data_IF_431605110434
#
_entry.id   IF_431605110434
#
_cell.length_a   1.000
_cell.length_b   1.000
_cell.length_c   1.000
_cell.angle_alpha   90.00
_cell.angle_beta   90.00
_cell.angle_gamma   90.00
#
_symmetry.space_group_name_H-M   'P 1'
#
loop_
_entity.id
_entity.type
_entity.pdbx_description
1 polymer ?
#
# COMPACT_ATOMS: atom_id res chain seq x y z
N UNK A 1 -5.29 7.29 43.12
CA UNK A 1 -4.15 7.31 42.16
C UNK A 1 -5.67 6.89 41.04
N UNK A 2 -5.19 7.69 39.90
CA UNK A 2 -6.08 7.57 38.35
C UNK A 2 -4.80 6.70 37.94
N UNK A 3 -5.69 5.72 36.99
CA UNK A 3 -4.30 4.78 36.07
C UNK A 3 -3.52 6.31 35.72
N UNK A 4 -1.99 5.97 35.26
CA UNK A 4 -1.66 7.11 34.26
C UNK A 4 -1.71 6.89 32.77
N UNK A 5 -2.26 6.16 32.24
CA UNK A 5 -2.62 5.60 31.02
C UNK A 5 -3.80 4.32 30.81
N UNK A 6 -4.58 5.00 29.82
CA UNK A 6 -5.95 4.41 29.46
C UNK A 6 -5.89 3.56 28.29
N UNK A 7 -6.08 2.83 28.17
CA UNK A 7 -6.94 1.57 26.89
C UNK A 7 -8.11 1.92 27.25
N UNK A 8 -8.61 2.40 26.10
CA UNK A 8 -9.98 2.17 25.44
C UNK A 8 -10.54 1.70 24.29
N UNK A 9 -10.79 0.59 23.86
CA UNK A 9 -11.45 -0.07 22.77
C UNK A 9 -13.30 -0.10 23.13
N UNK A 10 -13.96 0.70 21.95
CA UNK A 10 -15.15 1.04 22.21
C UNK A 10 -15.41 0.56 20.88
N UNK A 11 -16.65 -0.48 20.46
CA UNK A 11 -17.39 -0.69 19.61
C UNK A 11 -18.88 0.55 19.80
N UNK A 12 -18.73 1.86 18.94
CA UNK A 12 -19.32 2.50 18.80
C UNK A 12 -21.14 2.48 18.27
N UNK A 13 -22.07 2.22 18.66
CA UNK A 13 -23.50 2.33 18.45
C UNK A 13 -23.42 2.19 16.40
N UNK A 14 -23.00 1.88 15.42
CA UNK A 14 -23.14 2.13 14.24
C UNK A 14 -21.74 0.58 13.86
N UNK A 15 -21.26 0.20 14.19
CA UNK A 15 -20.10 -0.18 14.15
C UNK A 15 -19.17 0.15 13.59
N UNK A 16 -18.54 1.42 14.11
CA UNK A 16 -17.43 2.49 14.20
C UNK A 16 -16.50 1.71 15.24
N UNK A 17 -15.47 1.46 15.03
CA UNK A 17 -14.74 0.68 16.20
C UNK A 17 -13.32 1.97 16.65
N UNK A 18 -13.58 2.25 17.70
CA UNK A 18 -12.38 3.46 18.06
C UNK A 18 -11.19 2.25 19.41
N UNK A 19 -9.85 2.94 18.73
CA UNK A 19 -8.84 2.39 19.69
C UNK A 19 -8.59 3.73 20.18
N UNK A 20 -8.29 3.64 21.80
CA UNK A 20 -7.60 4.85 22.41
C UNK A 20 -6.81 4.99 23.57
N UNK A 21 -5.54 5.09 23.39
CA UNK A 21 -4.24 5.46 24.39
C UNK A 21 -4.45 6.78 24.48
N UNK A 22 -4.92 6.85 25.96
CA UNK A 22 -4.21 8.22 26.83
C UNK A 22 -3.81 7.74 27.98
N UNK A 23 -2.68 8.83 27.70
CA UNK A 23 -1.39 9.68 28.92
C UNK A 23 -1.84 10.37 29.51
N UNK A 24 -1.27 11.00 30.42
CA UNK A 24 -0.88 12.53 31.24
C UNK A 24 -0.40 13.40 30.41
N UNK A 25 -0.37 12.22 29.45
CA UNK A 25 0.83 13.85 28.17
C UNK A 25 0.39 14.23 26.88
N UNK A 26 -0.37 12.48 26.71
CA UNK A 26 -0.15 12.24 25.32
C UNK A 26 -1.97 11.48 24.67
N UNK A 27 -2.28 11.96 23.71
CA UNK A 27 -3.56 10.92 23.18
C UNK A 27 -3.14 10.39 21.66
N UNK A 28 -3.40 8.49 21.67
CA UNK A 28 -3.25 8.40 20.48
C UNK A 28 -4.61 8.01 20.32
N UNK A 29 -5.26 7.74 19.15
CA UNK A 29 -6.75 7.43 18.97
C UNK A 29 -6.78 6.86 17.57
N UNK A 30 -7.29 6.08 17.27
CA UNK A 30 -7.42 5.41 15.38
C UNK A 30 -8.73 4.88 16.01
N UNK A 31 -10.26 5.50 15.23
CA UNK A 31 -11.44 5.57 14.48
C UNK A 31 -11.18 4.67 12.83
N UNK A 32 -11.87 3.73 13.18
CA UNK A 32 -12.46 3.26 11.73
C UNK A 32 -13.85 3.13 12.08
N UNK A 33 -14.48 3.77 11.12
CA UNK A 33 -15.80 4.01 11.13
C UNK A 33 -16.56 2.52 9.83
N UNK A 34 -17.56 2.42 9.82
CA UNK A 34 -18.47 1.20 9.56
C UNK A 34 -18.64 1.26 7.88
N UNK A 35 -18.13 2.65 7.54
CA UNK A 35 -18.28 2.81 5.81
C UNK A 35 -16.73 2.60 5.30
N UNK A 36 -15.59 1.85 6.86
CA UNK A 36 -14.55 1.91 6.36
C UNK A 36 -13.32 2.55 6.57
N UNK A 37 -13.85 3.72 6.47
CA UNK A 37 -13.00 5.03 6.42
C UNK A 37 -12.45 5.33 8.21
N UNK A 38 -10.97 5.77 7.95
CA UNK A 38 -10.08 6.48 9.07
C UNK A 38 -9.82 7.10 9.58
N UNK A 39 -9.86 7.91 10.77
CA UNK A 39 -9.49 9.00 11.50
C UNK A 39 -8.46 8.81 12.70
N UNK A 40 -7.15 8.96 12.16
CA UNK A 40 -6.19 8.94 13.49
C UNK A 40 -6.05 10.57 13.94
N UNK A 41 -5.80 10.47 15.17
CA UNK A 41 -5.74 11.38 16.48
C UNK A 41 -4.68 11.21 17.05
N UNK A 42 -3.62 11.63 17.04
CA UNK A 42 -2.33 11.43 18.07
C UNK A 42 -1.75 13.34 18.36
N UNK A 43 -1.08 12.72 19.89
CA UNK A 43 -0.28 14.51 20.30
C UNK A 43 -0.16 14.89 21.79
N UNK A 44 -0.13 15.85 22.00
CA UNK A 44 -0.37 16.08 23.57
C UNK A 44 -2.01 17.04 23.61
N UNK A 45 -1.97 17.40 24.78
CA UNK A 45 -3.34 18.28 24.88
C UNK A 45 -3.28 19.43 25.18
N UNK A 46 -2.01 19.96 24.49
CA UNK A 46 -2.08 21.56 23.77
C UNK A 46 -1.79 21.43 22.48
N UNK A 47 -1.32 20.45 21.49
CA UNK A 47 -1.47 20.53 19.59
C UNK A 47 -1.64 18.89 19.59
N UNK A 48 -3.00 18.57 19.23
CA UNK A 48 -3.40 17.26 18.50
C UNK A 48 -2.86 17.60 17.11
N UNK A 49 -2.48 16.69 16.51
CA UNK A 49 -2.74 16.63 14.93
C UNK A 49 -3.86 15.20 14.64
N UNK A 50 -4.36 15.25 13.18
CA UNK A 50 -5.44 14.62 12.59
C UNK A 50 -4.96 14.30 11.33
N UNK A 51 -5.18 12.93 10.83
CA UNK A 51 -5.12 12.54 9.18
C UNK A 51 -6.25 11.99 9.04
N UNK A 52 -7.00 12.01 8.15
CA UNK A 52 -7.86 10.95 7.75
C UNK A 52 -8.04 10.53 6.40
N UNK A 53 -8.40 9.21 6.30
CA UNK A 53 -8.54 8.46 4.83
C UNK A 53 -9.47 7.18 4.53
N UNK A 54 -9.62 7.15 3.06
CA UNK A 54 -11.01 6.27 3.02
C UNK A 54 -10.63 4.70 3.43
N UNK A 55 -9.67 4.81 3.53
CA UNK A 55 -9.27 3.10 4.69
C UNK A 55 -7.80 3.46 5.16
N UNK A 56 -7.20 2.20 6.05
CA UNK A 56 -6.17 2.25 6.55
C UNK A 56 -4.70 2.07 5.92
N UNK A 57 -5.33 1.39 4.88
CA UNK A 57 -4.54 1.43 3.42
C UNK A 57 -3.71 2.53 2.90
N UNK A 58 -4.61 3.61 2.51
CA UNK A 58 -4.55 4.21 2.10
C UNK A 58 -4.18 5.69 3.01
N UNK A 59 -4.58 5.49 4.16
CA UNK A 59 -3.69 6.40 5.18
C UNK A 59 -1.80 5.81 5.52
N UNK A 60 -1.62 4.80 5.10
CA UNK A 60 -0.53 4.44 5.42
C UNK A 60 0.66 4.65 4.62
N UNK A 61 0.13 4.53 2.96
CA UNK A 61 0.84 4.80 1.80
C UNK A 61 1.04 6.24 1.45
N UNK A 62 0.33 6.93 2.28
CA UNK A 62 -0.16 8.21 2.34
C UNK A 62 1.21 8.95 3.11
N UNK A 63 1.11 8.20 4.49
CA UNK A 63 2.10 8.60 5.44
C UNK A 63 3.00 7.65 6.25
N UNK A 64 3.73 6.65 5.73
CA UNK A 64 4.13 5.46 5.62
C UNK A 64 5.17 5.48 6.98
N UNK A 65 5.92 6.67 6.94
CA UNK A 65 7.25 6.73 8.10
C UNK A 65 6.37 7.49 9.49
N UNK A 66 5.22 8.55 8.96
CA UNK A 66 4.98 9.01 10.13
C UNK A 66 3.75 7.62 11.01
N UNK A 67 3.24 6.88 10.20
CA UNK A 67 2.81 5.87 10.98
C UNK A 67 3.13 5.11 11.56
N UNK A 68 4.25 5.00 10.97
CA UNK A 68 5.35 3.70 11.54
C UNK A 68 5.66 3.83 12.93
N UNK A 69 6.56 5.35 12.97
CA UNK A 69 6.68 5.95 14.24
C UNK A 69 5.62 6.53 14.96
N UNK A 70 4.83 7.17 14.98
CA UNK A 70 4.04 8.07 15.86
C UNK A 70 2.69 6.89 16.42
N UNK A 71 1.89 5.71 15.36
CA UNK A 71 1.20 4.59 15.36
C UNK A 71 1.49 3.21 15.84
N UNK A 72 2.19 2.91 14.94
CA UNK A 72 2.26 1.30 15.29
C UNK A 72 3.24 1.22 16.32
N UNK A 73 4.43 1.74 16.33
CA UNK A 73 5.77 1.81 17.50
C UNK A 73 5.14 2.03 18.53
N UNK A 74 4.78 3.21 18.83
CA UNK A 74 3.48 3.53 20.35
C UNK A 74 2.59 2.49 20.48
N UNK A 75 1.56 1.91 19.55
CA UNK A 75 0.78 0.64 20.04
C UNK A 75 1.49 -1.11 20.47
N UNK A 76 2.32 -1.28 19.69
CA UNK A 76 3.33 -2.29 20.04
C UNK A 76 3.70 -1.88 21.43
N UNK A 77 4.44 -0.46 21.60
CA UNK A 77 4.69 -0.82 23.20
C UNK A 77 3.68 -0.63 24.35
N UNK A 78 2.40 -0.79 23.51
CA UNK A 78 1.29 -1.04 24.91
C UNK A 78 0.79 -2.35 24.20
N UNK A 79 1.73 -3.47 24.07
CA UNK A 79 1.14 -4.30 23.60
C UNK A 79 0.52 -4.90 22.66
N UNK A 80 0.17 -3.95 21.21
CA UNK A 80 -0.84 -4.32 20.59
C UNK A 80 -0.12 -5.33 19.41
N UNK A 81 -0.31 -5.89 18.72
CA UNK A 81 0.00 -6.83 17.67
C UNK A 81 -0.08 -6.01 16.40
N UNK A 82 0.52 -5.66 16.04
CA UNK A 82 1.21 -4.72 14.69
C UNK A 82 1.35 -5.49 13.42
N UNK A 83 1.11 -4.68 12.23
CA UNK A 83 1.64 -5.00 10.94
C UNK A 83 3.45 -5.00 11.78
N UNK A 84 3.95 -6.01 10.71
CA UNK A 84 5.79 -5.86 10.75
C UNK A 84 6.00 -4.36 10.10
N UNK A 85 7.28 -3.61 10.90
CA UNK A 85 7.25 -2.14 10.11
C UNK A 85 8.29 -2.73 9.26
N UNK A 86 7.97 -1.81 7.88
CA UNK A 86 8.44 -2.37 6.47
C UNK A 86 10.53 -1.92 6.83
N UNK A 87 10.60 -1.46 8.10
CA UNK A 87 12.30 -1.46 8.66
C UNK A 87 12.51 -2.82 9.12
N UNK A 88 11.69 -3.46 9.31
CA UNK A 88 11.64 -4.78 10.05
C UNK A 88 12.31 -5.89 9.13
N UNK A 89 13.51 -6.93 9.77
CA UNK A 89 14.30 -7.83 9.10
C UNK A 89 13.77 -8.73 8.50
N UNK A 90 12.32 -9.36 8.57
CA UNK A 90 11.20 -10.11 8.14
C UNK A 90 11.21 -9.29 6.75
N UNK A 91 10.39 -8.25 7.08
CA UNK A 91 10.30 -7.45 5.52
C UNK A 91 10.88 -7.12 4.41
N UNK A 92 11.72 -6.68 5.06
CA UNK A 92 13.35 -6.33 4.55
C UNK A 92 13.95 -7.82 3.58
N UNK A 93 13.32 -8.56 3.96
CA UNK A 93 14.45 -10.19 3.72
C UNK A 93 13.23 -10.62 2.77
N UNK A 94 12.27 -10.69 2.99
CA UNK A 94 10.64 -10.33 1.86
C UNK A 94 11.00 -10.16 0.83
N UNK A 95 11.36 -8.99 1.10
CA UNK A 95 11.48 -8.07 -0.22
C UNK A 95 13.03 -8.12 -0.58
N UNK A 96 13.22 -8.37 0.09
CA UNK A 96 15.02 -9.02 -0.66
C UNK A 96 14.49 -10.09 -1.75
N UNK A 97 14.15 -11.24 -1.08
CA UNK A 97 13.69 -12.34 -2.25
C UNK A 97 12.71 -12.26 -3.33
N UNK A 98 11.98 -11.22 -3.11
CA UNK A 98 11.04 -10.78 -4.32
C UNK A 98 11.69 -10.49 -4.77
N UNK A 99 12.89 -9.56 -4.66
CA UNK A 99 13.66 -9.02 -5.69
C UNK A 99 14.87 -9.83 -6.13
N UNK A 100 15.32 -10.63 -5.64
CA UNK A 100 16.37 -11.99 -6.24
C UNK A 100 15.18 -12.46 -7.51
N UNK A 101 14.45 -13.12 -6.60
CA UNK A 101 13.25 -13.55 -7.58
C UNK A 101 13.34 -13.13 -9.49
N UNK A 102 13.16 -11.41 -9.26
CA UNK A 102 13.16 -11.02 -10.49
C UNK A 102 14.74 -11.15 -11.52
N UNK A 103 14.89 -12.41 -12.09
CA UNK A 103 16.03 -12.95 -13.07
C UNK A 103 16.06 -11.63 -14.05
N UNK A 104 17.65 -11.75 -14.19
CA UNK A 104 18.31 -10.62 -15.30
C UNK A 104 17.22 -11.08 -16.84
N UNK A 105 16.78 -11.85 -16.94
CA UNK A 105 16.57 -12.67 -17.97
C UNK A 105 14.95 -11.92 -17.73
N UNK A 106 14.01 -12.01 -16.87
CA UNK A 106 12.60 -11.81 -17.01
C UNK A 106 12.66 -9.58 -17.00
N UNK A 107 13.62 -9.36 -16.38
CA UNK A 107 14.18 -8.25 -16.86
C UNK A 107 14.24 -7.47 -18.16
N UNK A 108 14.74 -8.46 -18.73
CA UNK A 108 15.11 -8.07 -20.60
C UNK A 108 13.96 -8.66 -21.18
N UNK A 109 12.87 -9.82 -20.94
CA UNK A 109 11.69 -9.93 -21.03
C UNK A 109 10.48 -9.01 -21.47
N UNK A 110 10.52 -7.67 -19.97
CA UNK A 110 9.83 -7.00 -19.83
C UNK A 110 10.21 -5.81 -20.39
N UNK A 111 11.76 -5.26 -20.78
CA UNK A 111 11.71 -4.78 -21.54
C UNK A 111 11.28 -4.99 -23.46
N UNK A 112 11.71 -6.01 -23.71
CA UNK A 112 11.45 -6.94 -25.21
C UNK A 112 9.88 -6.26 -25.48
N UNK A 113 8.92 -6.73 -24.34
CA UNK A 113 7.40 -6.47 -24.41
C UNK A 113 7.09 -4.88 -24.45
N UNK A 114 8.19 -4.08 -23.92
CA UNK A 114 7.41 -2.98 -23.71
C UNK A 114 8.19 -2.29 -24.83
N UNK A 115 9.05 -2.65 -25.91
CA UNK A 115 9.68 -2.37 -26.58
C UNK A 115 9.27 -2.36 -28.01
N UNK A 116 8.48 -3.73 -27.90
CA UNK A 116 7.58 -3.85 -29.09
C UNK A 116 6.09 -3.59 -28.69
N UNK A 117 5.80 -2.78 -27.58
CA UNK A 117 4.65 -1.89 -28.14
C UNK A 117 4.51 -0.83 -29.33
N UNK A 118 5.73 -0.24 -29.49
CA UNK A 118 6.48 0.89 -30.18
C UNK A 118 6.20 0.22 -31.42
N UNK A 119 6.30 -1.23 -31.96
CA UNK A 119 6.16 -1.92 -33.09
C UNK A 119 5.47 -1.31 -34.21
N UNK A 120 6.10 -1.39 -35.58
CA UNK A 120 4.99 -0.77 -36.22
C UNK A 120 3.71 -1.21 -36.92
N UNK A 121 4.15 -3.28 -36.89
CA UNK A 121 2.53 -3.63 -36.86
C UNK A 121 2.04 -3.76 -35.63
N UNK A 122 0.19 -3.45 -36.03
CA UNK A 122 -0.53 -3.88 -34.99
C UNK A 122 -0.92 -4.83 -34.26
N UNK A 123 -0.15 -5.69 -34.86
CA UNK A 123 -0.38 -7.01 -34.29
C UNK A 123 0.45 -7.50 -33.23
N UNK A 124 1.86 -6.81 -33.29
CA UNK A 124 2.57 -7.08 -32.48
C UNK A 124 2.67 -5.95 -31.51
N UNK A 125 2.10 -4.96 -31.45
CA UNK A 125 1.56 -4.09 -30.52
C UNK A 125 0.44 -5.01 -29.73
N UNK A 126 -0.36 -5.42 -30.28
CA UNK A 126 -1.77 -6.07 -29.32
C UNK A 126 -0.95 -7.57 -28.48
N UNK A 127 -0.03 -7.84 -29.37
CA UNK A 127 0.50 -9.56 -28.80
C UNK A 127 1.14 -9.27 -27.40
N UNK A 128 2.47 -8.43 -27.94
CA UNK A 128 3.20 -7.33 -26.49
C UNK A 128 2.15 -6.92 -25.44
N UNK A 129 0.76 -6.19 -25.40
CA UNK A 129 0.32 -5.51 -24.84
C UNK A 129 -0.96 -6.50 -24.02
N UNK A 130 -0.56 -7.80 -24.27
CA UNK A 130 -1.33 -8.71 -23.81
C UNK A 130 -0.65 -9.91 -22.78
N UNK A 131 0.72 -10.31 -23.93
CA UNK A 131 1.97 -10.88 -22.93
C UNK A 131 1.84 -10.33 -21.53
N UNK A 132 2.20 -8.53 -21.74
CA UNK A 132 2.82 -7.30 -20.62
C UNK A 132 1.67 -7.73 -19.42
N UNK A 133 0.10 -7.98 -19.62
CA UNK A 133 -0.86 -7.61 -19.07
C UNK A 133 -0.95 -9.13 -18.40
N UNK A 134 -0.81 -9.76 -18.35
CA UNK A 134 -0.51 -11.29 -18.45
C UNK A 134 0.50 -11.55 -17.09
N UNK A 135 1.70 -10.95 -17.58
CA UNK A 135 2.85 -11.01 -16.73
C UNK A 135 3.05 -9.34 -15.70
N UNK A 136 1.96 -9.00 -15.36
CA UNK A 136 2.24 -7.43 -15.04
C UNK A 136 2.88 -7.13 -13.91
N UNK A 137 2.02 -8.00 -12.82
CA UNK A 137 2.33 -8.35 -11.44
C UNK A 137 3.99 -8.42 -11.10
N UNK A 138 4.67 -9.79 -11.83
CA UNK A 138 6.26 -9.52 -11.48
C UNK A 138 6.68 -8.02 -12.26
N UNK A 139 5.89 -7.54 -13.31
CA UNK A 139 6.74 -6.50 -14.56
C UNK A 139 6.53 -4.90 -14.07
N UNK A 140 5.92 -4.90 -13.03
CA UNK A 140 5.13 -3.41 -12.55
C UNK A 140 6.19 -2.64 -12.13
N UNK A 141 7.10 -2.64 -11.11
CA UNK A 141 8.51 -1.57 -11.43
C UNK A 141 8.95 -1.51 -12.83
N UNK A 142 9.39 -2.27 -13.39
CA UNK A 142 10.02 -2.09 -15.10
C UNK A 142 9.37 -1.27 -15.99
N UNK A 143 7.69 -1.54 -15.71
CA UNK A 143 6.82 -0.67 -16.56
C UNK A 143 6.37 0.78 -15.91
N UNK A 144 6.66 0.76 -14.17
CA UNK A 144 6.55 2.25 -13.79
C UNK A 144 7.90 3.02 -14.22
N UNK A 145 9.21 2.23 -14.39
CA UNK A 145 10.48 2.93 -14.85
C UNK A 145 10.39 3.61 -16.20
N UNK A 146 9.58 2.59 -17.17
CA UNK A 146 9.97 2.38 -18.44
C UNK A 146 8.71 4.27 -18.78
N UNK A 147 7.51 4.70 -17.66
CA UNK A 147 6.61 5.15 -18.09
C UNK A 147 7.31 6.38 -17.27
N UNK A 148 8.34 6.76 -17.03
CA UNK A 148 8.98 7.59 -16.42
C UNK A 148 10.30 8.01 -17.27
N UNK A 149 10.27 7.43 -18.26
CA UNK A 149 11.46 7.36 -19.58
C UNK A 149 10.87 9.14 -20.43
N UNK A 150 11.72 8.98 -21.18
CA UNK A 150 10.99 10.39 -22.67
C UNK A 150 11.28 9.60 -23.21
N UNK A 151 11.74 8.11 -23.54
CA UNK A 151 12.11 7.35 -24.90
C UNK A 151 10.68 6.33 -25.68
N UNK A 152 9.81 6.62 -24.98
CA UNK A 152 8.63 6.25 -25.58
C UNK A 152 7.95 6.90 -26.03
N UNK A 153 6.84 6.24 -27.43
CA UNK A 153 5.85 7.32 -27.60
C UNK A 153 4.56 7.50 -27.23
N UNK A 154 4.00 8.51 -27.08
CA UNK A 154 2.67 8.48 -26.86
C UNK A 154 1.80 7.67 -26.30
N UNK A 155 1.66 6.64 -27.29
CA UNK A 155 0.48 5.86 -27.70
C UNK A 155 1.24 4.59 -26.41
N UNK A 156 2.03 4.22 -26.55
CA UNK A 156 2.97 3.34 -25.88
C UNK A 156 2.99 3.81 -23.95
N UNK A 157 3.01 5.06 -24.10
CA UNK A 157 3.05 5.59 -22.22
C UNK A 157 1.63 5.42 -22.34
N UNK A 158 0.49 5.42 -22.99
CA UNK A 158 -1.13 5.30 -23.06
C UNK A 158 -1.64 4.08 -22.17
N UNK A 159 -0.83 3.19 -23.20
CA UNK A 159 -1.05 1.61 -23.43
C UNK A 159 -0.73 1.13 -21.74
N UNK A 160 0.80 1.27 -21.51
CA UNK A 160 1.23 1.09 -20.67
C UNK A 160 0.27 1.54 -18.73
N UNK A 161 -0.03 3.17 -19.19
CA UNK A 161 -0.87 3.77 -17.92
C UNK A 161 -2.13 2.55 -17.88
N UNK A 162 -2.97 2.35 -18.66
CA UNK A 162 -3.86 1.73 -19.01
C UNK A 162 -3.68 -0.04 -18.20
N UNK A 163 -2.27 -0.67 -18.08
CA UNK A 163 -2.38 -1.68 -17.94
C UNK A 163 -1.93 -1.55 -16.12
N UNK A 164 -1.79 -0.22 -15.65
CA UNK A 164 -1.43 -0.26 -14.24
C UNK A 164 -2.90 0.04 -13.80
N UNK A 165 -3.78 1.01 -14.43
CA UNK A 165 -5.14 1.44 -14.09
C UNK A 165 -5.54 -0.09 -13.65
N UNK A 166 -5.93 -0.95 -14.96
CA UNK A 166 -6.56 -2.45 -14.76
C UNK A 166 -5.66 -3.20 -13.79
N UNK A 167 -4.15 -3.46 -12.90
CA UNK A 167 -3.63 -4.14 -12.33
C UNK A 167 -4.24 -3.58 -11.17
N UNK A 168 -4.53 -2.03 -10.77
CA UNK A 168 -4.47 -1.70 -9.72
C UNK A 168 -6.28 -2.09 -9.40
N UNK A 169 -7.12 -2.15 -10.23
CA UNK A 169 -8.40 -2.78 -9.88
C UNK A 169 -8.49 -4.67 -9.17
N UNK A 170 -7.51 -5.06 -9.86
CA UNK A 170 -7.53 -6.72 -9.77
C UNK A 170 -6.97 -6.95 -8.19
N UNK A 171 -6.02 -5.92 -8.15
CA UNK A 171 -5.27 -6.40 -6.54
C UNK A 171 -6.05 -5.52 -5.44
N UNK A 172 -6.89 -4.88 -5.88
CA UNK A 172 -8.02 -4.30 -4.51
C UNK A 172 -9.14 -5.14 -4.37
N UNK A 173 -9.60 -6.07 -6.07
CA UNK A 173 -10.45 -7.34 -5.52
C UNK A 173 -9.90 -8.70 -5.11
N UNK A 174 -8.33 -8.90 -5.62
CA UNK A 174 -8.07 -9.80 -4.89
C UNK A 174 -7.67 -9.72 -2.91
N UNK A 175 -7.52 -8.61 -2.57
CA UNK A 175 -7.44 -8.59 -0.91
C UNK A 175 -8.74 -8.29 -0.36
N UNK A 176 -10.11 -7.70 -0.82
CA UNK A 176 -11.18 -8.46 -0.59
C UNK A 176 -11.42 -9.92 -0.29
N UNK A 177 -11.29 -11.23 -1.66
CA UNK A 177 -11.43 -12.02 -1.47
C UNK A 177 -10.92 -12.91 -0.44
N UNK A 178 -9.70 -12.38 -0.57
CA UNK A 178 -8.22 -13.53 0.82
C UNK A 178 -8.77 -12.88 2.32
N UNK A 179 -9.96 -11.98 2.17
CA UNK A 179 -10.80 -11.98 3.90
C UNK A 179 -11.82 -12.78 3.83
N UNK A 180 -12.65 -13.36 3.13
CA UNK A 180 -14.21 -13.72 2.92
C UNK A 180 -13.66 -15.09 3.12
N UNK A 181 -12.50 -16.11 3.35
CA UNK A 181 -12.48 -17.60 3.49
C UNK A 181 -11.66 -17.66 4.76
N UNK A 182 -11.87 -17.14 5.05
CA UNK A 182 -11.21 -17.38 6.93
C UNK A 182 -12.24 -17.46 7.86
#
# INVERSE_FOLDING_TARGET
AFPSRILLVRDETGGDLRVSIISEEDIHRLTQKADGSVVWVWGDFGETQKRSAANFATLYRENPELIERELLQVWQAYGFLTPPLSSSAEVQEALAELKRGREPAQRAAAQRLIAALDANQFADRQAAFRDLQETMLPNRETVEQALQSDELSAETKLRLRQLIEHDNVTCSEATVVARLVE
#
